data_IF_240124824267
#
_entry.id   IF_240124824267
#
_cell.length_a   1.000
_cell.length_b   1.000
_cell.length_c   1.000
_cell.angle_alpha   90.00
_cell.angle_beta   90.00
_cell.angle_gamma   90.00
#
_symmetry.space_group_name_H-M   'P 1'
#
loop_
_entity.id
_entity.type
_entity.pdbx_description
1 polymer ?
#
# COMPACT_ATOMS: atom_id res chain seq x y z
N UNK A 1 7.52 1.63 -6.75
CA UNK A 1 6.56 0.48 -7.45
C UNK A 1 6.19 0.41 -5.69
N UNK A 2 5.02 0.10 -4.91
CA UNK A 2 4.77 -0.47 -3.82
C UNK A 2 3.91 -1.59 -4.33
N UNK A 3 4.20 -2.54 -3.55
CA UNK A 3 3.34 -4.20 -3.36
C UNK A 3 2.96 -4.09 -2.30
N UNK A 4 1.50 -4.05 -2.03
CA UNK A 4 0.68 -4.23 -0.28
C UNK A 4 0.83 -5.64 -0.15
N UNK A 5 1.34 -5.65 0.83
CA UNK A 5 1.96 -7.04 1.90
C UNK A 5 2.77 -7.93 1.43
N UNK A 6 3.12 -7.55 0.47
CA UNK A 6 4.51 -8.19 0.17
C UNK A 6 6.06 -7.83 0.51
N UNK A 7 5.66 -8.20 2.00
CA UNK A 7 7.36 -8.14 2.70
C UNK A 7 8.17 -8.67 2.24
N UNK A 8 10.03 -8.23 3.12
CA UNK A 8 10.87 -8.84 2.58
C UNK A 8 10.80 -10.84 2.81
N UNK A 9 10.40 -10.62 3.78
CA UNK A 9 10.55 -12.19 4.60
C UNK A 9 9.68 -12.96 3.34
N UNK A 10 8.53 -12.85 3.31
CA UNK A 10 7.53 -13.27 1.97
C UNK A 10 8.40 -13.15 1.02
N UNK A 11 9.26 -12.40 0.40
CA UNK A 11 9.97 -12.39 -1.05
C UNK A 11 10.43 -13.21 -0.91
N UNK A 12 11.52 -13.28 0.37
CA UNK A 12 12.90 -13.90 -0.12
C UNK A 12 12.28 -16.28 0.61
N UNK A 13 11.09 -16.06 0.68
CA UNK A 13 10.52 -17.84 1.00
C UNK A 13 9.85 -18.23 0.26
N UNK A 14 9.53 -16.99 -0.93
CA UNK A 14 8.62 -17.30 -2.59
C UNK A 14 9.77 -16.71 -3.95
N UNK A 15 10.84 -17.21 -3.69
CA UNK A 15 11.71 -16.48 -4.32
C UNK A 15 11.52 -17.42 -6.12
N UNK A 16 11.30 -18.57 -5.58
CA UNK A 16 10.90 -20.09 -6.50
C UNK A 16 9.64 -19.44 -7.97
N UNK A 17 8.78 -18.93 -6.76
CA UNK A 17 8.00 -18.32 -8.06
C UNK A 17 7.61 -16.41 -8.36
N UNK A 18 9.28 -16.48 -8.38
CA UNK A 18 9.61 -14.88 -8.85
C UNK A 18 10.68 -14.84 -9.51
N UNK A 19 10.80 -15.65 -10.71
CA UNK A 19 11.91 -15.37 -11.51
C UNK A 19 12.47 -14.11 -11.54
N UNK A 20 11.72 -13.06 -12.01
CA UNK A 20 12.73 -12.12 -12.03
C UNK A 20 13.10 -10.56 -10.32
N UNK A 21 12.41 -11.00 -9.42
CA UNK A 21 12.89 -10.69 -8.30
C UNK A 21 14.11 -11.56 -7.60
N UNK A 22 14.07 -13.08 -8.21
CA UNK A 22 15.03 -13.26 -7.85
C UNK A 22 16.75 -13.40 -8.39
N UNK A 23 16.41 -13.06 -10.15
CA UNK A 23 17.15 -12.44 -10.65
C UNK A 23 17.98 -10.64 -9.97
N UNK A 24 17.05 -10.29 -9.61
CA UNK A 24 17.55 -9.10 -8.76
C UNK A 24 17.50 -9.38 -7.01
N UNK A 25 18.03 -9.87 -6.78
CA UNK A 25 18.48 -10.41 -5.33
C UNK A 25 18.75 -9.87 -4.87
N UNK A 26 20.83 -9.47 -5.02
CA UNK A 26 22.03 -9.06 -5.23
C UNK A 26 21.39 -7.43 -5.06
N UNK A 27 20.44 -6.73 -5.37
CA UNK A 27 19.81 -5.26 -5.11
C UNK A 27 18.62 -5.12 -3.88
N UNK A 28 18.48 -6.02 -3.45
CA UNK A 28 17.38 -5.96 -2.15
C UNK A 28 17.62 -6.07 -1.01
N UNK A 29 17.19 -5.50 -0.57
CA UNK A 29 17.28 -5.24 1.47
C UNK A 29 16.39 -5.25 1.67
N UNK A 30 16.34 -5.88 2.90
CA UNK A 30 15.22 -5.68 4.32
C UNK A 30 15.66 -4.32 4.54
N UNK A 31 14.55 -3.87 5.09
CA UNK A 31 14.13 -2.80 5.81
C UNK A 31 13.06 -2.65 7.01
N UNK A 32 12.53 -2.51 8.04
CA UNK A 32 11.66 -2.36 8.70
C UNK A 32 10.15 -0.85 8.25
N UNK A 33 9.03 -2.24 8.12
CA UNK A 33 8.12 -1.01 7.87
C UNK A 33 8.08 -0.13 9.15
N UNK A 34 6.55 0.80 9.16
CA UNK A 34 6.74 1.67 10.44
C UNK A 34 5.85 0.80 11.51
N UNK A 35 4.91 1.05 12.41
CA UNK A 35 4.50 0.52 13.33
C UNK A 35 3.35 1.53 13.85
N UNK A 36 2.05 1.39 13.82
CA UNK A 36 1.52 -0.24 13.15
C UNK A 36 2.03 -0.19 11.65
N UNK A 37 1.89 -1.74 11.42
CA UNK A 37 2.51 -1.97 10.02
C UNK A 37 0.63 -2.40 9.19
N UNK A 38 0.57 -1.72 8.74
CA UNK A 38 -0.78 -1.77 8.10
C UNK A 38 -0.85 -0.36 6.91
N UNK A 39 -1.62 -1.02 6.01
CA UNK A 39 -1.65 0.10 4.58
C UNK A 39 -1.83 1.13 4.66
N UNK A 40 -2.70 1.98 5.74
CA UNK A 40 -2.90 3.03 6.02
C UNK A 40 -1.93 4.30 6.36
N UNK A 41 -1.49 3.55 7.48
CA UNK A 41 -0.20 4.31 8.47
C UNK A 41 0.62 4.17 7.18
N UNK A 42 1.46 2.80 7.17
CA UNK A 42 2.75 3.16 5.87
C UNK A 42 2.64 3.89 4.75
N UNK A 43 1.59 3.59 3.99
CA UNK A 43 1.48 4.17 2.22
C UNK A 43 1.38 5.58 3.22
N UNK A 44 0.92 6.27 4.09
CA UNK A 44 0.82 7.67 4.79
C UNK A 44 2.06 8.14 4.99
N UNK A 45 3.24 7.10 5.73
CA UNK A 45 4.20 7.47 5.99
C UNK A 45 5.41 6.75 4.90
N UNK A 46 4.80 6.44 3.60
CA UNK A 46 5.95 6.60 2.14
C UNK A 46 5.18 8.03 1.85
N UNK A 47 4.66 8.04 1.69
CA UNK A 47 3.84 9.47 0.59
C UNK A 47 4.47 10.81 1.37
N UNK A 48 4.78 10.81 2.82
CA UNK A 48 4.99 12.12 3.62
C UNK A 48 5.81 12.35 3.87
N UNK A 49 6.84 11.06 4.12
CA UNK A 49 8.24 10.80 5.04
C UNK A 49 7.86 10.72 7.05
N UNK A 50 6.53 10.84 7.11
CA UNK A 50 6.14 11.51 8.58
C UNK A 50 5.85 10.24 9.38
N UNK A 51 6.23 10.38 10.85
CA UNK A 51 5.71 8.80 11.49
C UNK A 51 3.94 8.64 11.66
N UNK A 52 3.38 8.11 11.98
CA UNK A 52 2.09 7.60 12.11
C UNK A 52 1.92 9.03 13.41
N UNK A 53 1.95 8.71 14.20
CA UNK A 53 1.87 9.77 15.11
C UNK A 53 2.04 10.95 14.53
N UNK A 54 2.52 11.54 13.56
CA UNK A 54 2.69 13.18 12.64
C UNK A 54 1.83 13.14 11.84
N UNK A 55 0.97 12.18 11.48
CA UNK A 55 -0.04 12.14 10.24
C UNK A 55 -1.59 11.72 11.01
N UNK A 56 -1.85 11.23 12.12
CA UNK A 56 -2.54 10.63 12.70
C UNK A 56 -3.23 9.54 11.95
N UNK A 57 -2.44 9.06 11.16
CA UNK A 57 -2.57 7.74 10.29
C UNK A 57 -2.10 6.98 10.91
N UNK A 58 -2.71 6.03 12.14
CA UNK A 58 -2.53 5.51 13.25
C UNK A 58 -3.19 4.12 13.38
N UNK A 59 -3.26 3.65 12.31
CA UNK A 59 -4.16 1.87 12.10
C UNK A 59 -5.03 2.21 11.08
N UNK A 60 -5.76 0.61 10.89
CA UNK A 60 -6.80 0.95 9.80
C UNK A 60 -8.01 1.84 10.52
N UNK A 61 -8.20 1.76 11.23
CA UNK A 61 -9.14 2.48 12.12
C UNK A 61 -8.78 3.12 13.10
N UNK A 62 -9.94 4.44 13.75
CA UNK A 62 -9.89 5.45 14.63
C UNK A 62 -11.03 5.50 15.49
N UNK A 63 -11.14 5.50 16.69
CA UNK A 63 -12.44 6.13 17.51
C UNK A 63 -12.29 7.43 16.91
N UNK A 64 -13.77 7.95 16.05
CA UNK A 64 -14.27 9.58 16.01
C UNK A 64 -15.33 9.96 15.67
N UNK A 65 -15.80 10.71 16.22
CA UNK A 65 -17.80 11.15 16.50
C UNK A 65 -18.25 9.99 17.26
N UNK A 66 -17.46 9.25 17.91
CA UNK A 66 -18.14 8.41 19.14
C UNK A 66 -18.32 7.07 18.57
N UNK A 67 -17.85 7.04 17.18
CA UNK A 67 -18.34 5.65 16.24
C UNK A 67 -16.50 5.27 15.93
N UNK A 68 -16.58 4.82 14.89
CA UNK A 68 -15.06 4.33 14.04
C UNK A 68 -15.33 4.48 12.79
N UNK A 69 -14.05 5.44 12.34
CA UNK A 69 -13.72 5.68 11.10
C UNK A 69 -12.60 4.91 10.67
N UNK A 70 -13.48 4.54 9.59
CA UNK A 70 -11.99 3.10 8.30
C UNK A 70 -11.29 4.94 7.89
N UNK A 71 -10.08 4.54 8.01
CA UNK A 71 -8.72 5.66 7.62
C UNK A 71 -8.20 5.12 5.99
N UNK A 72 -8.95 3.68 5.63
CA UNK A 72 -8.55 3.94 4.32
C UNK A 72 -9.88 4.73 3.10
N UNK A 73 -11.15 4.86 3.76
CA UNK A 73 -12.17 5.13 3.01
C UNK A 73 -12.28 6.65 3.77
N UNK A 74 -11.86 6.86 5.33
CA UNK A 74 -12.43 8.40 5.58
C UNK A 74 -13.81 8.88 5.76
N UNK A 75 -15.19 7.69 5.81
CA UNK A 75 -16.30 8.26 5.42
C UNK A 75 -16.58 8.62 6.46
N UNK A 76 -17.83 9.53 6.23
CA UNK A 76 -18.26 10.74 7.59
C UNK A 76 -17.15 11.45 8.78
N UNK A 77 -15.90 11.34 8.00
CA UNK A 77 -14.81 11.52 8.77
C UNK A 77 -14.44 13.62 8.19
N UNK A 78 -13.95 13.67 8.93
CA UNK A 78 -13.46 15.30 8.08
C UNK A 78 -12.38 14.96 7.01
N UNK A 79 -12.60 16.10 5.89
CA UNK A 79 -11.01 16.17 4.81
C UNK A 79 -10.03 15.02 5.33
N UNK A 80 -9.66 14.69 4.68
CA UNK A 80 -8.40 13.86 4.22
C UNK A 80 -7.20 14.86 4.38
N UNK A 81 -7.43 16.38 3.84
CA UNK A 81 -6.13 17.10 3.95
C UNK A 81 -6.26 17.98 5.81
N UNK A 82 -7.13 17.61 6.22
CA UNK A 82 -7.76 17.97 7.62
C UNK A 82 -7.30 17.22 8.64
N UNK A 83 -7.31 16.18 8.26
CA UNK A 83 -7.29 14.69 9.41
C UNK A 83 -5.58 14.68 9.34
N UNK A 84 -5.22 15.05 8.25
CA UNK A 84 -3.68 14.69 7.57
C UNK A 84 -2.98 15.70 7.14
N UNK A 85 -2.58 16.98 7.77
CA UNK A 85 -2.19 18.40 7.42
C UNK A 85 -0.42 17.96 6.88
N UNK A 86 0.02 17.09 7.22
CA UNK A 86 1.65 16.88 6.80
C UNK A 86 1.47 17.40 4.97
N UNK A 87 2.35 17.81 4.53
CA UNK A 87 2.68 17.59 3.28
C UNK A 87 2.78 16.49 2.69
N UNK A 88 2.31 15.92 1.26
CA UNK A 88 3.08 14.84 0.68
C UNK A 88 4.21 15.40 -0.06
N UNK A 89 4.95 14.21 -0.46
CA UNK A 89 5.94 14.41 -1.79
C UNK A 89 5.70 14.97 -2.81
N UNK A 90 4.27 14.70 -3.40
CA UNK A 90 3.61 14.91 -4.09
C UNK A 90 3.37 16.07 -3.96
N UNK A 91 2.82 16.81 -3.42
CA UNK A 91 2.90 18.29 -3.13
C UNK A 91 3.95 19.26 -3.47
N UNK A 92 4.97 18.60 -2.68
CA UNK A 92 6.37 18.60 -2.87
C UNK A 92 6.83 19.06 -4.24
N UNK A 93 6.83 17.94 -4.60
CA UNK A 93 7.13 17.91 -5.98
C UNK A 93 6.27 18.59 -7.19
N UNK A 94 4.86 19.03 -6.64
CA UNK A 94 4.17 20.21 -7.77
C UNK A 94 4.64 21.58 -7.50
N UNK A 95 4.95 22.02 -5.65
CA UNK A 95 5.63 22.72 -5.71
C UNK A 95 6.86 23.15 -6.08
N UNK A 96 7.33 21.96 -6.70
CA UNK A 96 8.84 22.37 -7.11
C UNK A 96 8.61 22.16 -8.99
N UNK A 97 7.38 22.65 -9.79
CA UNK A 97 7.00 22.14 -10.67
C UNK A 97 7.28 20.95 -11.58
N UNK A 98 7.36 19.58 -10.65
CA UNK A 98 7.82 18.49 -10.86
C UNK A 98 6.46 17.62 -11.20
N UNK A 99 6.24 17.58 -12.11
CA UNK A 99 4.66 16.70 -12.42
C UNK A 99 4.96 14.76 -11.92
N UNK A 100 3.81 14.24 -11.48
CA UNK A 100 3.89 13.14 -10.72
C UNK A 100 2.50 12.78 -11.03
N UNK A 101 2.48 10.87 -11.10
CA UNK A 101 1.89 10.40 -11.57
C UNK A 101 1.28 9.15 -10.34
N UNK A 102 0.00 9.00 -10.10
CA UNK A 102 -0.19 8.21 -9.43
C UNK A 102 -1.15 6.75 -9.76
N UNK A 103 -0.59 5.40 -10.32
CA UNK A 103 -1.30 4.57 -11.44
C UNK A 103 -1.90 3.20 -10.27
N UNK A 104 -3.05 3.47 -10.21
CA UNK A 104 -3.89 2.52 -9.13
C UNK A 104 -5.10 2.23 -9.82
N UNK A 105 -6.11 1.54 -9.43
CA UNK A 105 -7.49 1.38 -9.47
C UNK A 105 -8.60 2.29 -9.70
N UNK A 106 -9.48 2.67 -10.55
CA UNK A 106 -9.80 4.01 -10.39
C UNK A 106 -11.02 4.85 -9.31
N UNK A 107 -11.21 3.31 -8.77
CA UNK A 107 -12.01 2.83 -7.14
C UNK A 107 -11.02 4.14 -6.11
N UNK A 108 -9.93 4.06 -6.07
CA UNK A 108 -9.21 4.84 -5.23
C UNK A 108 -8.55 6.52 -5.79
N UNK A 109 -9.26 6.59 -6.49
CA UNK A 109 -9.26 8.39 -6.89
C UNK A 109 -10.12 8.70 -5.90
N UNK A 110 -9.54 9.81 -5.10
CA UNK A 110 -10.49 10.74 -4.49
C UNK A 110 -10.49 9.98 -2.76
N UNK A 111 -10.28 8.40 -3.19
CA UNK A 111 -10.44 7.88 -1.45
C UNK A 111 -10.00 8.49 -0.07
N UNK A 112 -9.96 8.63 0.82
CA UNK A 112 -9.59 9.22 1.94
C UNK A 112 -8.07 8.98 2.43
N UNK A 113 -7.63 7.62 1.84
CA UNK A 113 -6.24 7.38 2.09
C UNK A 113 -5.20 8.03 1.05
N UNK A 114 -5.39 7.78 -0.69
CA UNK A 114 -5.30 8.93 -1.21
C UNK A 114 -5.47 10.37 -0.80
N UNK A 115 -6.20 10.96 -0.76
CA UNK A 115 -6.43 11.69 -0.45
C UNK A 115 -5.21 12.56 0.81
N UNK A 116 -5.26 11.38 1.85
CA UNK A 116 -4.12 11.59 2.65
C UNK A 116 -2.62 11.11 2.51
N UNK A 117 -2.25 10.48 2.03
CA UNK A 117 -1.45 10.07 1.33
C UNK A 117 -0.51 10.78 0.10
N UNK A 118 -1.46 10.49 -0.90
CA UNK A 118 -0.71 10.52 -2.07
C UNK A 118 -1.19 12.33 -2.90
N UNK A 119 -1.83 12.68 -2.28
CA UNK A 119 -2.44 14.31 -3.03
C UNK A 119 -1.23 14.76 -3.64
N UNK A 120 -1.34 15.57 -4.58
CA UNK A 120 -0.64 16.20 -5.19
C UNK A 120 -0.07 15.99 -6.91
N UNK A 121 -0.03 14.27 -6.41
CA UNK A 121 0.02 13.67 -7.83
C UNK A 121 -1.17 13.59 -8.71
N UNK A 122 -0.77 13.61 -10.24
CA UNK A 122 -2.15 12.91 -10.69
C UNK A 122 -2.78 11.59 -11.02
N UNK A 123 -3.38 11.74 -10.67
CA UNK A 123 -4.52 9.81 -10.24
C UNK A 123 -4.73 9.46 -11.86
N UNK A 124 -3.94 7.94 -12.37
CA UNK A 124 -4.17 7.83 -13.62
C UNK A 124 -4.57 5.94 -13.49
N UNK A 125 -5.76 5.80 -13.50
CA UNK A 125 -6.77 4.44 -13.46
C UNK A 125 -6.45 3.95 -14.09
N UNK A 126 -6.04 2.79 -13.50
CA UNK A 126 -5.34 0.93 -14.19
C UNK A 126 -6.10 0.05 -13.68
N UNK A 127 -6.63 -1.00 -13.70
CA UNK A 127 -7.63 -1.99 -13.06
C UNK A 127 -6.79 -2.92 -13.16
N UNK A 128 -5.95 -3.42 -14.21
CA UNK A 128 -5.20 -4.89 -14.39
C UNK A 128 -4.03 -4.47 -13.76
N UNK A 129 -3.31 -5.40 -14.03
CA UNK A 129 -1.57 -5.33 -13.65
C UNK A 129 -0.93 -4.67 -15.13
N UNK A 130 -1.62 -5.58 -15.96
CA UNK A 130 -0.78 -5.40 -17.11
C UNK A 130 -1.79 -3.86 -17.97
N UNK A 131 -2.55 -3.17 -17.55
CA UNK A 131 -2.94 -1.61 -17.71
C UNK A 131 -1.97 -0.55 -16.65
N UNK A 132 -2.24 -1.35 -15.64
CA UNK A 132 -0.38 -0.32 -14.61
C UNK A 132 0.37 -0.27 -15.63
N UNK A 133 1.38 -1.60 -15.66
CA UNK A 133 2.34 -1.23 -16.60
C UNK A 133 2.37 -0.50 -17.75
N UNK A 134 1.40 -0.79 -18.47
CA UNK A 134 1.03 0.05 -20.21
C UNK A 134 1.10 1.56 -19.23
N UNK A 135 0.26 1.62 -18.51
CA UNK A 135 -0.26 3.35 -17.90
C UNK A 135 1.16 3.76 -17.21
N UNK A 136 2.21 3.20 -16.65
CA UNK A 136 3.46 3.44 -16.11
C UNK A 136 4.28 4.09 -17.53
N UNK A 137 4.50 2.78 -18.21
CA UNK A 137 5.17 3.33 -19.56
C UNK A 137 5.05 4.26 -20.57
N UNK A 138 3.51 4.48 -20.54
CA UNK A 138 3.05 5.99 -20.99
C UNK A 138 3.26 6.90 -20.28
N UNK A 139 3.36 6.77 -18.94
CA UNK A 139 3.56 8.54 -18.63
C UNK A 139 5.00 8.27 -18.79
N UNK A 140 5.84 7.41 -18.65
CA UNK A 140 7.20 8.00 -18.48
C UNK A 140 7.72 7.93 -20.00
N UNK A 141 7.60 7.71 -20.82
CA UNK A 141 7.44 7.74 -22.49
C UNK A 141 7.00 9.37 -23.01
N UNK A 142 5.85 9.45 -22.04
CA UNK A 142 5.27 11.17 -21.87
C UNK A 142 5.92 11.92 -21.17
N UNK A 143 7.29 11.39 -20.44
CA UNK A 143 8.29 12.48 -19.72
C UNK A 143 7.92 12.75 -18.28
N UNK A 144 6.96 12.29 -17.65
CA UNK A 144 6.69 11.83 -16.48
C UNK A 144 7.49 11.61 -15.20
N UNK A 145 8.51 12.54 -14.37
CA UNK A 145 9.75 12.71 -13.89
C UNK A 145 9.16 11.50 -12.71
N UNK A 146 8.10 11.54 -12.07
CA UNK A 146 7.83 10.36 -10.98
C UNK A 146 6.72 9.99 -11.62
N UNK A 147 6.96 8.23 -11.28
CA UNK A 147 5.70 7.86 -11.34
C UNK A 147 5.87 6.78 -10.55
N UNK A 148 4.30 6.60 -9.63
CA UNK A 148 4.17 5.88 -8.03
C UNK A 148 3.02 4.72 -9.17
N UNK A 149 3.32 3.51 -8.93
CA UNK A 149 2.78 2.24 -9.10
C UNK A 149 1.95 1.40 -7.97
N UNK A 150 0.84 1.38 -7.98
CA UNK A 150 0.11 0.41 -6.85
C UNK A 150 -0.40 -0.90 -6.49
N UNK A 151 0.31 -1.94 -6.25
CA UNK A 151 -0.13 -3.37 -6.21
C UNK A 151 -0.69 -4.04 -5.29
N UNK A 152 -2.15 -4.01 -5.59
CA UNK A 152 -2.72 -4.72 -3.82
C UNK A 152 -3.12 -5.77 -4.26
N UNK A 153 -3.14 -6.39 -5.24
CA UNK A 153 -3.76 -7.95 -5.50
C UNK A 153 -3.22 -9.59 -4.31
N UNK A 154 -1.94 -9.20 -3.86
CA UNK A 154 -0.80 -10.03 -3.50
C UNK A 154 -1.83 -9.83 -1.66
N UNK A 155 -1.69 -8.68 -1.19
CA UNK A 155 -2.46 -8.53 -0.03
C UNK A 155 -3.90 -8.64 -0.26
N UNK A 156 -4.61 -8.54 -1.29
CA UNK A 156 -5.91 -8.86 -1.17
C UNK A 156 -6.00 -10.69 -0.94
N UNK A 157 -5.47 -11.31 -1.79
CA UNK A 157 -5.07 -12.77 -2.07
C UNK A 157 -4.76 -13.25 -0.75
N UNK A 158 -3.79 -12.90 0.09
CA UNK A 158 -3.40 -12.98 1.11
C UNK A 158 -4.23 -13.36 2.54
N UNK A 159 -5.42 -12.17 2.88
CA UNK A 159 -5.99 -11.84 2.84
C UNK A 159 -8.14 -12.81 2.69
N UNK A 160 -7.98 -13.17 1.68
CA UNK A 160 -8.96 -13.98 1.18
C UNK A 160 -8.87 -15.68 1.08
N UNK A 161 -7.45 -16.38 0.85
CA UNK A 161 -7.48 -17.24 0.41
C UNK A 161 -6.05 -17.59 1.55
N UNK A 162 -5.61 -16.72 2.40
CA UNK A 162 -4.03 -17.13 3.21
C UNK A 162 -2.85 -17.13 2.21
N UNK A 163 -2.29 -16.43 2.92
CA UNK A 163 -0.09 -16.66 2.27
C UNK A 163 0.43 -18.27 1.61
N UNK A 164 0.29 -18.13 0.51
CA UNK A 164 1.12 -19.57 0.10
C UNK A 164 0.17 -20.29 -0.45
N UNK A 165 -1.40 -20.00 -0.22
CA UNK A 165 -2.33 -20.40 -0.90
C UNK A 165 -2.18 -20.54 -2.47
N UNK A 166 -2.79 -22.02 -3.39
CA UNK A 166 -2.28 -21.49 -5.10
C UNK A 166 -2.99 -19.68 -5.40
N UNK A 167 -3.85 -19.12 -4.62
CA UNK A 167 -4.36 -17.84 -5.08
C UNK A 167 -3.72 -17.04 -5.00
N UNK A 168 -2.66 -17.34 -3.61
CA UNK A 168 -1.87 -16.12 -3.29
C UNK A 168 -0.78 -16.41 -4.60
N UNK A 169 -0.30 -17.04 -4.33
CA UNK A 169 1.02 -18.27 -5.46
C UNK A 169 0.76 -17.43 -7.25
N UNK A 170 -0.81 -17.49 -7.27
CA UNK A 170 -1.02 -17.11 -9.11
C UNK A 170 -0.98 -15.40 -9.06
N UNK A 171 -1.48 -14.52 -7.91
CA UNK A 171 -1.39 -13.15 -7.64
C UNK A 171 0.27 -12.78 -8.09
N UNK A 172 1.32 -13.81 -6.52
CA UNK A 172 2.25 -13.35 -6.83
C UNK A 172 3.10 -13.86 -8.39
N UNK A 173 3.16 -14.77 -9.07
CA UNK A 173 3.51 -15.42 -10.38
C UNK A 173 3.04 -13.91 -11.30
N UNK A 174 1.89 -13.60 -11.65
CA UNK A 174 1.60 -12.32 -12.16
C UNK A 174 1.81 -11.01 -12.24
N UNK A 175 2.28 -11.16 -10.74
CA UNK A 175 2.92 -10.03 -10.25
C UNK A 175 4.76 -9.88 -11.24
N UNK A 176 4.98 -10.89 -10.21
CA UNK A 176 6.80 -10.73 -11.63
C UNK A 176 6.74 -10.80 -12.66
N UNK A 177 5.71 -11.51 -13.56
CA UNK A 177 5.67 -11.38 -14.68
C UNK A 177 5.33 -9.76 -15.10
N UNK A 178 4.28 -9.43 -14.63
CA UNK A 178 4.02 -8.18 -15.17
C UNK A 178 5.34 -7.38 -14.58
N UNK A 179 6.11 -6.95 -13.54
CA UNK A 179 7.26 -6.72 -13.11
C UNK A 179 8.57 -6.71 -14.14
N UNK A 180 8.63 -8.03 -14.92
CA UNK A 180 9.47 -8.29 -15.83
C UNK A 180 8.82 -7.76 -17.26
N UNK A 181 7.57 -7.10 -17.52
CA UNK A 181 7.47 -6.57 -18.47
C UNK A 181 7.47 -5.14 -18.33
N UNK A 182 7.67 -4.40 -17.27
CA UNK A 182 7.52 -3.55 -16.80
C UNK A 182 9.29 -3.32 -17.16
N UNK A 183 9.95 -3.80 -16.82
CA UNK A 183 11.30 -3.27 -16.64
C UNK A 183 12.21 -3.46 -17.82
N UNK A 184 11.70 -4.83 -18.86
CA UNK A 184 11.98 -4.69 -20.03
C UNK A 184 11.38 -3.13 -20.83
N UNK A 185 10.26 -2.35 -20.70
CA UNK A 185 9.63 -1.39 -21.83
C UNK A 185 9.88 -0.45 -21.39
N UNK A 186 10.94 0.00 -19.77
CA UNK A 186 11.26 1.32 -19.36
C UNK A 186 12.37 1.89 -20.55
N UNK A 187 12.01 3.40 -20.96
CA UNK A 187 12.93 4.44 -21.27
C UNK A 187 14.38 4.11 -20.41
N UNK A 188 15.47 4.71 -21.43
CA UNK A 188 16.93 4.44 -20.88
C UNK A 188 16.63 5.61 -19.68
N UNK A 189 17.64 5.41 -18.84
CA UNK A 189 17.90 6.61 -17.61
C UNK A 189 16.57 6.52 -16.58
N UNK A 190 15.53 5.67 -16.87
CA UNK A 190 14.65 5.29 -15.43
C UNK A 190 14.96 4.40 -14.50
N UNK A 191 14.94 5.08 -13.25
CA UNK A 191 14.99 4.41 -12.31
C UNK A 191 14.20 3.96 -11.17
N UNK A 192 13.76 2.22 -11.26
CA UNK A 192 12.83 1.76 -10.40
C UNK A 192 13.63 1.69 -9.33
N UNK A 193 11.98 2.31 -8.38
CA UNK A 193 12.54 1.68 -6.64
C UNK A 193 11.31 0.53 -6.20
N UNK A 194 11.55 -0.46 -6.13
CA UNK A 194 10.32 -1.35 -5.19
C UNK A 194 10.30 -1.44 -3.88
N UNK A 195 8.88 -1.33 -3.02
CA UNK A 195 9.11 -1.74 -1.75
C UNK A 195 7.46 -2.08 -1.18
N UNK A 196 7.44 -2.99 -0.27
CA UNK A 196 6.43 -2.71 0.41
C UNK A 196 5.79 -1.76 1.51
N UNK A 197 4.48 -2.01 1.61
CA UNK A 197 4.25 -1.29 2.72
C UNK A 197 4.16 -2.33 4.07
N UNK A 198 4.17 -3.44 3.99
CA UNK A 198 3.82 -4.52 5.33
C UNK A 198 4.13 -5.62 4.68
N UNK A 199 4.51 -6.65 5.37
CA UNK A 199 4.19 -8.64 5.16
C UNK A 199 2.73 -9.13 5.60
N UNK A 200 2.76 -10.08 5.75
CA UNK A 200 1.71 -10.67 6.10
C UNK A 200 2.04 -12.00 6.67
N UNK A 201 0.91 -12.66 8.13
CA UNK A 201 1.81 -14.12 8.63
C UNK A 201 0.25 -14.87 8.20
N UNK A 202 -0.46 -15.66 8.24
CA UNK A 202 -1.45 -16.60 8.66
C UNK A 202 -1.81 -16.79 9.85
N UNK A 203 -2.43 -16.54 10.28
CA UNK A 203 -3.13 -16.42 11.37
C UNK A 203 -3.84 -17.72 11.49
N UNK A 204 -4.34 -18.81 12.81
CA UNK A 204 -5.00 -19.66 12.76
C UNK A 204 -6.42 -18.60 13.79
N UNK A 205 -7.73 -19.12 12.96
CA UNK A 205 -8.57 -18.91 13.79
C UNK A 205 -9.57 -18.95 15.14
N UNK A 206 -9.16 -20.60 15.46
CA UNK A 206 -8.39 -20.90 16.91
C UNK A 206 -8.11 -19.75 17.79
N UNK A 207 -7.06 -18.93 17.38
CA UNK A 207 -6.57 -18.05 18.17
C UNK A 207 -6.85 -17.29 18.32
N UNK A 208 -7.91 -16.30 17.02
CA UNK A 208 -8.88 -15.35 17.38
C UNK A 208 -9.09 -14.65 18.85
N UNK A 209 -9.13 -13.71 19.17
CA UNK A 209 -9.97 -13.67 20.26
C UNK A 209 -10.86 -12.55 20.42
N UNK A 210 -12.61 -13.01 19.62
CA UNK A 210 -13.55 -11.90 19.84
C UNK A 210 -13.82 -10.73 21.19
N UNK A 211 -13.34 -10.29 20.67
CA UNK A 211 -13.24 -9.03 21.93
C UNK A 211 -15.03 -8.52 22.48
N UNK A 212 -15.94 -8.56 21.34
CA UNK A 212 -17.01 -8.45 21.43
C UNK A 212 -17.76 -9.63 22.14
N UNK A 213 -17.34 -10.81 22.08
CA UNK A 213 -17.62 -12.00 22.81
C UNK A 213 -17.06 -11.90 23.93
N UNK A 214 -15.91 -11.69 24.49
CA UNK A 214 -15.55 -11.44 25.64
C UNK A 214 -15.31 -10.79 27.04
N UNK A 215 -16.60 -10.39 27.79
CA UNK A 215 -16.74 -9.15 28.69
C UNK A 215 -16.10 -8.96 29.12
N UNK A 216 -14.36 -9.44 29.98
CA UNK A 216 -13.64 -9.15 30.75
C UNK A 216 -12.85 -8.35 29.17
N UNK A 217 -12.89 -8.11 28.34
CA UNK A 217 -11.89 -7.11 27.27
C UNK A 217 -12.68 -5.92 27.14
N UNK A 218 -13.89 -6.17 27.17
CA UNK A 218 -15.13 -4.93 27.60
C UNK A 218 -15.36 -3.85 28.43
N UNK A 219 -14.73 -4.44 29.61
CA UNK A 219 -14.97 -3.85 30.86
C UNK A 219 -14.27 -2.82 30.73
N UNK A 220 -15.06 -1.37 31.09
CA UNK A 220 -14.38 -0.32 30.99
C UNK A 220 -13.97 0.57 29.71
N UNK A 221 -14.56 -0.44 28.23
CA UNK A 221 -14.20 0.01 27.38
C UNK A 221 -15.46 0.78 26.47
N UNK A 222 -15.23 1.72 26.05
CA UNK A 222 -16.35 2.39 25.27
C UNK A 222 -16.36 2.00 23.52
N UNK A 223 -14.76 2.51 23.36
CA UNK A 223 -14.78 2.09 21.66
C UNK A 223 -13.36 0.98 21.37
N UNK A 224 -13.58 0.09 20.80
CA UNK A 224 -12.44 -0.47 20.22
C UNK A 224 -12.48 -0.17 18.45
N UNK A 225 -10.83 0.50 18.43
CA UNK A 225 -10.70 0.89 16.80
C UNK A 225 -8.82 0.45 16.97
N UNK A 226 -8.34 0.80 16.08
CA UNK A 226 -6.96 0.49 15.58
C UNK A 226 -6.78 -0.46 14.66
N UNK A 227 -5.84 -1.60 14.65
CA UNK A 227 -5.69 -3.00 13.77
C UNK A 227 -6.94 -3.72 14.07
N UNK A 228 -7.72 -4.40 13.53
CA UNK A 228 -8.11 -5.39 13.77
C UNK A 228 -8.04 -7.10 12.97
N UNK A 229 -6.88 -6.68 12.72
CA UNK A 229 -6.56 -8.29 12.31
C UNK A 229 -5.22 -8.93 12.60
#
# INVERSE_FOLDING_TARGET
>A
ILVDGFGYELMQEHLGHTPTLRRMRADIRSIHTIVPSTTSAAITAFGTGARPGATNMVGFSVAYGGGVMNLLAMEGGPAPTEWQPTPTYFERLAAADVSSAVISPARFAGSGLTGAALRGARHVPAESLSDRVSAALRELRAGTPVVYLYWSDIDHAGHSSGVGSDGWIGCLEEFDAGLSALLRGLPAGVRTVMTADHGMINVEHSALVDVAATPALREGVRIVAGETR
#
